data_IF_300991441849
#
_entry.id   IF_300991441849
#
_cell.length_a   1.000
_cell.length_b   1.000
_cell.length_c   1.000
_cell.angle_alpha   90.00
_cell.angle_beta   90.00
_cell.angle_gamma   90.00
#
_symmetry.space_group_name_H-M   'P 1'
#
loop_
_entity.id
_entity.type
_entity.pdbx_description
1 polymer ?
#
# COMPACT_ATOMS: atom_id res chain seq x y z
N UNK A 1 -3.78 -2.29 -15.58
CA UNK A 1 -5.26 -1.69 -15.25
C UNK A 1 -5.29 -1.96 -13.97
N UNK A 2 -5.33 -2.65 -13.70
CA UNK A 2 -5.63 -2.93 -11.81
C UNK A 2 -4.65 -2.07 -10.82
N UNK A 3 -2.99 -2.31 -11.26
CA UNK A 3 -2.71 -1.41 -10.42
C UNK A 3 -2.61 -0.22 -10.37
N UNK A 4 -3.44 0.84 -11.06
CA UNK A 4 -3.95 1.96 -11.11
C UNK A 4 -4.54 2.28 -10.69
N UNK A 5 -5.42 1.71 -10.10
CA UNK A 5 -7.05 1.45 -9.35
C UNK A 5 -6.30 1.46 -8.45
N UNK A 6 -5.61 0.51 -7.65
CA UNK A 6 -5.27 0.33 -6.62
C UNK A 6 -4.37 1.98 -5.89
N UNK A 7 -3.26 2.26 -6.68
CA UNK A 7 -2.35 3.34 -6.43
C UNK A 7 -3.82 4.79 -6.10
N UNK A 8 -4.62 4.81 -6.73
CA UNK A 8 -5.58 6.47 -6.86
C UNK A 8 -6.54 5.72 -5.55
N UNK A 9 -6.84 3.88 -4.97
CA UNK A 9 -7.43 3.94 -3.56
C UNK A 9 -6.66 4.08 -2.37
N UNK A 10 -5.36 4.32 -2.74
CA UNK A 10 -4.26 4.43 -1.63
C UNK A 10 -4.41 5.99 -1.14
N UNK A 11 -4.31 6.93 -2.16
CA UNK A 11 -4.12 8.33 -2.30
C UNK A 11 -5.87 8.49 -1.23
N UNK A 12 -6.59 8.06 -1.71
CA UNK A 12 -7.95 8.40 -0.89
C UNK A 12 -8.00 7.92 0.95
N UNK A 13 -7.44 7.33 0.99
CA UNK A 13 -6.66 6.75 2.63
C UNK A 13 -5.97 6.99 3.15
N UNK A 14 -4.92 7.86 2.79
CA UNK A 14 -3.97 8.52 3.46
C UNK A 14 -4.45 9.43 4.28
N UNK A 15 -3.66 9.51 5.32
CA UNK A 15 -3.72 10.61 5.90
C UNK A 15 -3.32 11.71 5.83
N UNK A 16 -3.62 13.48 5.44
CA UNK A 16 -3.17 14.40 5.33
C UNK A 16 -2.24 14.70 5.88
N UNK A 17 -1.94 14.54 7.52
CA UNK A 17 -1.07 14.68 8.55
C UNK A 17 0.01 14.05 8.34
N UNK A 18 0.05 12.29 8.71
CA UNK A 18 1.24 11.99 8.98
C UNK A 18 1.69 11.53 7.37
N UNK A 19 1.03 11.61 6.46
CA UNK A 19 1.01 10.76 5.10
C UNK A 19 1.19 9.28 4.81
N UNK A 20 0.53 8.78 5.70
CA UNK A 20 0.53 7.27 5.99
C UNK A 20 -0.77 6.58 5.79
N UNK A 21 -1.37 5.51 5.15
CA UNK A 21 -2.59 4.51 5.50
C UNK A 21 -2.98 5.46 6.85
N UNK A 22 -4.45 5.60 6.71
CA UNK A 22 -5.11 6.17 7.98
C UNK A 22 -5.34 4.86 8.63
N UNK A 23 -4.96 5.19 10.27
CA UNK A 23 -4.89 4.29 11.56
C UNK A 23 -5.78 4.75 12.46
N UNK A 24 -7.40 3.96 12.56
CA UNK A 24 -8.39 4.22 13.49
C UNK A 24 -8.80 5.89 13.40
N UNK A 25 -9.05 5.43 12.04
CA UNK A 25 -9.84 6.94 11.26
C UNK A 25 -10.83 7.70 11.97
N UNK A 26 -11.06 8.76 11.91
CA UNK A 26 -12.08 10.38 12.69
C UNK A 26 -12.34 10.50 11.33
N UNK A 27 -13.37 10.53 11.26
CA UNK A 27 -13.94 11.68 9.95
C UNK A 27 -14.36 12.96 10.87
N UNK A 28 -14.47 14.11 10.34
CA UNK A 28 -15.30 15.43 10.77
C UNK A 28 -16.11 15.63 9.55
N UNK A 29 -17.23 16.68 9.90
CA UNK A 29 -18.64 16.82 9.18
C UNK A 29 -18.39 17.50 7.99
N UNK A 30 -17.33 17.86 7.70
CA UNK A 30 -16.09 18.36 6.71
C UNK A 30 -16.20 17.49 5.61
N UNK A 31 -16.31 15.56 5.85
CA UNK A 31 -16.16 14.84 5.35
C UNK A 31 -14.52 14.39 5.21
N UNK A 32 -13.21 14.97 5.61
CA UNK A 32 -12.33 14.96 5.73
C UNK A 32 -11.85 13.77 6.70
N UNK A 33 -10.78 12.93 6.43
CA UNK A 33 -10.71 12.04 7.77
C UNK A 33 -9.39 11.70 8.08
N UNK A 34 -9.04 11.49 9.65
CA UNK A 34 -7.51 11.64 9.71
C UNK A 34 -7.14 10.51 10.50
N UNK A 35 -6.17 10.17 11.23
CA UNK A 35 -5.62 8.74 12.09
C UNK A 35 -6.20 9.68 13.64
N UNK A 36 -6.96 8.76 14.38
CA UNK A 36 -7.30 9.32 15.52
C UNK A 36 -5.87 9.81 16.39
N UNK A 37 -4.63 9.34 16.04
CA UNK A 37 -3.68 10.32 17.03
C UNK A 37 -3.41 11.62 16.46
N UNK A 38 -3.18 11.75 15.12
CA UNK A 38 -3.14 12.48 14.23
C UNK A 38 -3.99 14.16 14.46
N UNK A 39 -5.65 14.34 14.57
CA UNK A 39 -6.41 14.36 14.52
C UNK A 39 -6.47 15.34 16.39
N UNK A 40 -6.20 14.28 16.69
CA UNK A 40 -6.17 14.47 18.81
C UNK A 40 -4.73 15.39 18.62
N UNK A 41 -3.75 14.91 18.07
CA UNK A 41 -2.50 16.04 18.33
C UNK A 41 -2.71 17.42 17.74
N UNK A 42 -3.47 17.62 16.75
CA UNK A 42 -4.09 18.76 15.68
C UNK A 42 -4.55 19.37 16.52
N UNK A 43 -5.94 18.96 17.22
CA UNK A 43 -6.88 19.58 18.33
C UNK A 43 -6.15 20.33 19.13
N UNK A 44 -5.16 19.57 19.85
CA UNK A 44 -4.41 19.93 21.15
C UNK A 44 -3.57 21.10 20.84
N UNK A 45 -2.82 21.23 19.43
CA UNK A 45 -2.16 22.56 19.07
C UNK A 45 -2.96 23.57 18.49
N UNK A 46 -4.39 23.60 17.99
CA UNK A 46 -5.19 24.59 17.52
C UNK A 46 -5.78 24.95 18.87
N UNK A 47 -6.21 24.44 19.99
CA UNK A 47 -6.76 25.05 21.39
C UNK A 47 -5.49 25.70 21.97
N UNK A 48 -4.19 25.65 22.21
CA UNK A 48 -3.55 26.35 22.38
C UNK A 48 -3.33 27.62 21.76
N UNK A 49 -3.47 27.73 20.69
CA UNK A 49 -2.53 28.73 19.58
C UNK A 49 -3.55 29.81 19.20
N UNK A 50 -5.07 29.24 19.10
CA UNK A 50 -6.11 29.82 18.42
C UNK A 50 -7.24 29.70 19.05
N UNK A 51 -7.48 29.01 20.73
CA UNK A 51 -9.19 28.66 21.03
C UNK A 51 -10.25 28.08 20.09
N UNK A 52 -9.93 27.58 18.90
CA UNK A 52 -10.94 26.91 18.23
C UNK A 52 -10.11 25.64 17.36
N UNK A 53 -11.34 24.93 17.09
CA UNK A 53 -11.00 23.39 16.43
C UNK A 53 -11.15 23.61 14.74
N UNK A 54 -10.07 23.39 14.01
CA UNK A 54 -10.53 23.73 12.36
C UNK A 54 -9.72 22.49 11.66
N UNK A 55 -10.56 21.84 10.60
CA UNK A 55 -10.12 20.90 9.68
C UNK A 55 -8.74 21.23 9.39
N UNK A 56 -7.65 20.11 8.98
CA UNK A 56 -6.61 21.08 8.09
C UNK A 56 -5.91 20.71 7.28
N UNK A 57 -7.39 20.40 6.64
CA UNK A 57 -7.50 20.72 4.94
C UNK A 57 -8.48 21.76 4.22
N UNK A 58 -9.42 21.65 4.78
CA UNK A 58 -10.56 23.00 3.92
C UNK A 58 -10.28 24.12 5.30
N UNK A 59 -9.84 23.89 6.29
CA UNK A 59 -10.21 24.94 7.79
C UNK A 59 -11.07 25.11 7.96
N UNK A 60 -12.49 24.79 7.42
CA UNK A 60 -14.03 24.40 8.09
C UNK A 60 -13.32 24.01 10.18
N UNK A 61 -14.12 25.02 10.74
CA UNK A 61 -14.39 24.33 11.87
C UNK A 61 -15.00 23.41 12.29
N UNK A 62 -15.00 22.51 13.83
CA UNK A 62 -15.89 21.53 14.13
C UNK A 62 -15.62 21.40 15.50
N UNK A 63 -16.69 21.19 15.54
CA UNK A 63 -16.90 20.28 17.36
C UNK A 63 -16.45 19.32 17.42
N UNK A 64 -16.02 18.61 18.94
CA UNK A 64 -15.18 18.04 19.27
C UNK A 64 -16.57 16.63 19.09
N UNK A 65 -17.28 17.25 19.99
CA UNK A 65 -18.54 15.87 19.90
C UNK A 65 -19.06 15.48 18.39
N UNK A 66 -18.69 16.18 17.24
CA UNK A 66 -18.84 15.66 16.22
C UNK A 66 -17.88 14.96 14.91
N UNK A 67 -16.41 14.49 15.73
CA UNK A 67 -15.62 13.68 15.63
C UNK A 67 -16.51 11.92 15.45
N UNK A 68 -16.48 11.57 14.04
CA UNK A 68 -16.98 10.22 14.19
C UNK A 68 -16.23 9.03 13.67
N UNK A 69 -15.82 7.85 14.63
CA UNK A 69 -14.95 7.08 13.87
C UNK A 69 -15.69 6.19 12.76
N UNK A 70 -14.79 6.44 11.45
CA UNK A 70 -15.21 6.04 10.40
C UNK A 70 -14.52 4.10 9.68
N UNK A 71 -15.66 3.43 10.39
CA UNK A 71 -15.51 1.89 10.48
C UNK A 71 -14.98 1.70 9.07
N UNK A 72 -16.02 1.89 7.81
CA UNK A 72 -15.85 2.03 6.77
C UNK A 72 -14.41 2.05 5.63
N UNK A 73 -13.78 3.30 5.73
CA UNK A 73 -12.93 3.61 5.92
C UNK A 73 -11.81 2.79 6.59
N UNK A 74 -12.03 2.68 7.53
CA UNK A 74 -10.71 1.56 8.07
C UNK A 74 -11.29 0.20 7.48
N UNK A 75 -12.17 -0.21 7.49
CA UNK A 75 -12.00 -1.57 6.91
C UNK A 75 -11.67 -1.73 5.19
N UNK A 76 -11.80 -0.32 4.74
CA UNK A 76 -10.51 -0.25 3.16
C UNK A 76 -9.30 -0.46 3.09
N UNK A 77 -8.90 0.46 4.22
CA UNK A 77 -7.16 0.05 4.65
C UNK A 77 -6.42 -1.31 5.01
N UNK A 78 -7.28 -1.82 5.94
CA UNK A 78 -6.96 -3.43 6.19
C UNK A 78 -7.20 -4.42 4.90
N UNK A 79 -8.02 -4.16 4.49
CA UNK A 79 -8.27 -5.23 2.45
C UNK A 79 -7.20 -4.40 1.70
N UNK A 80 -6.97 -3.07 1.83
CA UNK A 80 -5.50 -2.44 1.33
C UNK A 80 -4.21 -3.04 1.46
N UNK A 81 -3.89 -2.94 2.83
CA UNK A 81 -2.86 -3.83 3.60
C UNK A 81 -2.62 -5.11 3.15
N UNK A 82 -3.88 -6.04 3.53
CA UNK A 82 -4.18 -7.22 2.35
C UNK A 82 -3.22 -7.58 1.25
N UNK A 83 -4.27 -6.70 0.18
CA UNK A 83 -3.61 -7.00 -1.19
C UNK A 83 -2.14 -6.60 -1.46
N UNK A 84 -1.85 -5.67 -0.27
CA UNK A 84 0.00 -5.37 -0.06
C UNK A 84 0.70 -6.99 0.33
N UNK A 85 0.04 -7.72 1.08
CA UNK A 85 0.75 -8.96 2.29
C UNK A 85 0.35 -9.80 1.50
N UNK A 86 -0.49 -9.71 0.38
CA UNK A 86 -0.71 -11.25 -0.92
C UNK A 86 0.36 -11.55 -1.06
N UNK A 87 1.08 -12.83 -1.82
CA UNK A 87 2.28 -12.84 -2.13
C UNK A 87 2.47 -12.07 -3.69
N UNK A 88 1.22 -11.54 -4.18
CA UNK A 88 1.62 -10.67 -5.81
C UNK A 88 2.52 -9.80 -5.53
N UNK A 89 2.26 -8.78 -4.25
CA UNK A 89 3.27 -7.61 -3.46
C UNK A 89 4.15 -7.87 -3.10
N UNK A 90 4.94 -9.18 -2.91
CA UNK A 90 6.67 -9.60 -2.73
C UNK A 90 7.00 -8.43 -3.96
N UNK A 91 8.39 -7.94 -3.19
CA UNK A 91 9.18 -6.81 -5.37
C UNK A 91 9.58 -7.95 -5.51
N UNK A 92 8.72 -8.76 -6.52
CA UNK A 92 9.14 -9.13 -8.03
C UNK A 92 9.68 -8.57 -8.49
N UNK A 93 10.76 -8.83 -9.22
CA UNK A 93 11.73 -8.29 -9.84
C UNK A 93 11.26 -8.28 -11.24
N UNK A 94 11.34 -7.10 -12.51
CA UNK A 94 10.73 -7.30 -13.67
C UNK A 94 11.89 -7.74 -14.52
N UNK A 95 11.42 -8.80 -15.44
CA UNK A 95 12.30 -8.79 -16.57
C UNK A 95 12.78 -7.33 -17.21
N UNK A 96 13.85 -6.75 -17.43
CA UNK A 96 14.01 -5.75 -17.94
C UNK A 96 13.65 -5.70 -19.62
N UNK A 97 13.87 -7.21 -20.37
CA UNK A 97 13.68 -7.05 -21.63
C UNK A 97 12.13 -7.22 -22.09
N UNK A 98 11.56 -7.97 -21.19
CA UNK A 98 10.07 -8.24 -21.24
C UNK A 98 8.91 -7.76 -20.76
N UNK A 99 9.80 -6.91 -19.25
CA UNK A 99 8.18 -6.75 -18.59
C UNK A 99 7.51 -7.71 -17.55
N UNK A 100 7.49 -8.68 -18.11
CA UNK A 100 7.06 -9.87 -17.17
C UNK A 100 7.99 -10.21 -15.84
N UNK A 101 6.80 -10.84 -14.75
CA UNK A 101 7.46 -11.10 -13.43
C UNK A 101 8.39 -11.71 -13.42
N UNK A 102 10.31 -11.69 -12.95
CA UNK A 102 10.45 -13.17 -12.79
C UNK A 102 10.66 -14.21 -11.30
N UNK A 103 10.06 -15.24 -11.79
CA UNK A 103 10.23 -15.96 -10.91
C UNK A 103 10.45 -17.61 -11.41
N UNK A 104 10.99 -17.42 -12.12
CA UNK A 104 11.87 -18.90 -12.77
C UNK A 104 13.11 -18.87 -12.37
N UNK A 105 13.45 -19.75 -11.56
CA UNK A 105 15.50 -19.88 -11.63
C UNK A 105 15.87 -21.04 -12.60
N UNK A 106 16.75 -20.45 -13.73
CA UNK A 106 17.12 -20.89 -14.25
C UNK A 106 18.77 -22.01 -13.76
N UNK A 107 18.38 -23.36 -13.59
CA UNK A 107 20.13 -23.52 -13.37
C UNK A 107 20.73 -23.37 -13.56
N UNK A 108 20.96 -23.50 -14.99
CA UNK A 108 22.53 -23.55 -15.72
C UNK A 108 23.15 -22.52 -15.72
N UNK A 109 22.11 -21.21 -15.82
CA UNK A 109 22.48 -19.88 -16.15
C UNK A 109 22.27 -19.57 -14.81
N UNK A 110 22.16 -19.84 -13.71
CA UNK A 110 22.01 -19.39 -12.17
C UNK A 110 21.11 -17.88 -12.28
N UNK A 111 20.49 -17.75 -12.80
CA UNK A 111 19.89 -16.50 -12.88
C UNK A 111 18.35 -16.83 -12.96
N UNK A 112 17.55 -15.90 -12.00
CA UNK A 112 16.06 -15.42 -12.13
C UNK A 112 15.82 -15.23 -13.56
N UNK A 113 14.51 -15.33 -14.12
CA UNK A 113 14.06 -15.38 -15.71
C UNK A 113 12.35 -15.05 -15.43
N UNK A 114 12.34 -14.39 -16.37
CA UNK A 114 10.24 -14.81 -16.79
C UNK A 114 10.40 -16.14 -17.79
N UNK A 115 8.72 -16.24 -17.70
CA UNK A 115 8.15 -17.11 -18.57
C UNK A 115 8.35 -17.12 -20.16
N UNK A 116 8.74 -15.75 -20.04
CA UNK A 116 9.04 -15.17 -21.57
C UNK A 116 10.71 -15.82 -22.28
N UNK A 117 11.54 -15.74 -21.35
CA UNK A 117 13.26 -16.14 -21.50
C UNK A 117 13.30 -17.42 -21.43
N UNK A 118 12.18 -18.35 -20.32
CA UNK A 118 12.56 -19.55 -20.53
C UNK A 118 11.89 -20.01 -22.17
N UNK A 119 11.20 -19.80 -22.78
CA UNK A 119 10.54 -20.29 -23.78
C UNK A 119 11.56 -19.53 -25.45
N UNK A 120 12.69 -18.91 -25.00
CA UNK A 120 13.40 -18.29 -25.79
C UNK A 120 14.77 -19.31 -26.04
N UNK A 121 15.07 -18.98 -27.43
CA UNK A 121 16.18 -19.83 -27.26
C UNK A 121 17.26 -19.68 -26.98
N UNK A 122 17.94 -18.67 -26.11
CA UNK A 122 18.80 -18.35 -25.13
C UNK A 122 18.62 -19.52 -23.54
N UNK A 123 17.36 -19.83 -23.73
CA UNK A 123 17.26 -20.92 -22.71
C UNK A 123 16.30 -22.26 -22.40
N UNK A 124 16.78 -22.49 -23.97
CA UNK A 124 15.91 -23.37 -24.59
C UNK A 124 16.35 -24.78 -24.30
N UNK A 125 15.65 -25.65 -23.15
CA UNK A 125 15.93 -27.12 -22.67
C UNK A 125 16.45 -26.76 -21.29
N UNK A 126 16.75 -25.54 -20.95
CA UNK A 126 17.59 -25.64 -19.59
C UNK A 126 16.46 -25.90 -18.23
N UNK A 127 16.88 -26.43 -17.71
CA UNK A 127 16.45 -26.81 -16.34
C UNK A 127 15.73 -25.67 -15.27
N UNK A 128 14.63 -25.44 -15.52
CA UNK A 128 13.75 -23.94 -14.62
C UNK A 128 12.61 -24.36 -13.61
N UNK A 129 12.96 -23.46 -12.30
CA UNK A 129 12.45 -23.96 -11.47
C UNK A 129 11.73 -22.78 -10.62
N UNK A 130 10.27 -22.99 -10.16
CA UNK A 130 10.14 -21.76 -9.40
C UNK A 130 10.84 -21.60 -8.43
N UNK A 131 11.17 -19.89 -7.66
CA UNK A 131 11.62 -20.01 -6.76
C UNK A 131 11.20 -19.76 -5.75
N UNK A 132 10.01 -20.05 -5.14
CA UNK A 132 9.21 -20.48 -3.93
C UNK A 132 9.70 -22.20 -4.11
N UNK A 133 10.15 -22.49 -4.78
CA UNK A 133 10.63 -24.05 -4.64
C UNK A 133 11.79 -24.15 -4.14
N UNK A 134 12.54 -23.43 -4.78
CA UNK A 134 14.00 -23.44 -4.60
C UNK A 134 14.29 -22.60 -3.22
N UNK A 135 13.81 -21.68 -2.87
CA UNK A 135 13.52 -21.24 -1.87
C UNK A 135 13.78 -22.18 -0.43
N UNK A 136 13.15 -23.76 -0.54
CA UNK A 136 13.28 -24.46 0.64
C UNK A 136 14.59 -25.81 0.69
N UNK A 137 15.23 -25.48 -0.43
CA UNK A 137 16.29 -26.68 -0.11
C UNK A 137 17.82 -25.81 0.63
N UNK A 138 17.22 -24.87 1.02
CA UNK A 138 18.27 -23.69 1.87
C UNK A 138 18.14 -23.37 2.95
N UNK A 139 16.90 -24.14 3.99
CA UNK A 139 16.39 -23.88 5.59
C UNK A 139 16.59 -25.32 6.16
#
# INVERSE_FOLDING_TARGET
MASGILVNVKEEVTCPICLELLTQPLSLDCGHSFCQACLTANHKKSMLEKGESSCPVCRISYQPENIRPNRHVANIVEKLREVKLSPEGQKVDHCARHGEKLLLFCQEDGKVICWLCERSQEHRGHHTFLTEEVAREYQ
#
